data_IF_576935474931
#
_entry.id   IF_576935474931
#
_cell.length_a   1.000
_cell.length_b   1.000
_cell.length_c   1.000
_cell.angle_alpha   90.00
_cell.angle_beta   90.00
_cell.angle_gamma   90.00
#
_symmetry.space_group_name_H-M   'P 1'
#
loop_
_entity.id
_entity.type
_entity.pdbx_description
1 polymer ?
#
# COMPACT_ATOMS: atom_id res chain seq x y z
N UNK A 1 48.34 10.39 -48.56
CA UNK A 1 47.54 10.79 -47.43
C UNK A 1 46.55 11.12 -46.67
N UNK A 2 45.19 9.88 -47.08
CA UNK A 2 44.14 10.11 -47.15
C UNK A 2 43.29 10.02 -45.68
N UNK A 3 43.17 11.28 -44.62
CA UNK A 3 42.36 11.01 -43.26
C UNK A 3 41.11 11.36 -43.30
N UNK A 4 40.40 10.52 -43.63
CA UNK A 4 38.64 10.05 -43.62
C UNK A 4 38.20 10.41 -41.78
N UNK A 5 37.57 11.73 -42.06
CA UNK A 5 36.56 12.02 -40.81
C UNK A 5 35.30 11.11 -40.38
N UNK A 6 34.85 10.16 -40.08
CA UNK A 6 34.55 9.26 -39.86
C UNK A 6 33.44 9.51 -38.91
N UNK A 7 31.83 10.26 -39.33
CA UNK A 7 30.98 10.86 -38.80
C UNK A 7 29.96 9.97 -37.73
N UNK A 8 29.77 10.70 -36.40
CA UNK A 8 29.52 9.23 -35.51
C UNK A 8 27.85 9.84 -35.63
N UNK A 9 27.29 8.86 -36.56
CA UNK A 9 25.64 8.74 -36.44
C UNK A 9 25.28 8.67 -35.06
N UNK A 10 24.78 9.11 -34.20
CA UNK A 10 24.30 9.19 -32.79
C UNK A 10 22.41 8.30 -33.15
N UNK A 11 22.84 7.17 -33.39
CA UNK A 11 21.15 6.62 -33.45
C UNK A 11 20.67 6.66 -32.37
N UNK A 12 19.47 7.77 -32.64
CA UNK A 12 18.54 7.98 -31.41
C UNK A 12 18.16 6.55 -31.02
N UNK A 13 18.26 5.79 -30.00
CA UNK A 13 17.52 4.56 -29.94
C UNK A 13 16.12 4.91 -29.86
N UNK A 14 15.29 4.90 -30.50
CA UNK A 14 13.70 5.39 -30.26
C UNK A 14 12.99 4.30 -29.08
N UNK A 15 12.77 4.79 -27.90
CA UNK A 15 12.64 4.49 -26.63
C UNK A 15 11.40 4.11 -27.10
N UNK A 16 10.72 3.24 -27.28
CA UNK A 16 9.41 2.66 -27.06
C UNK A 16 9.04 2.27 -26.04
N UNK A 17 8.08 3.42 -25.57
CA UNK A 17 7.11 3.41 -23.91
C UNK A 17 6.08 2.00 -24.42
N UNK A 18 6.58 1.14 -24.05
CA UNK A 18 6.07 -0.19 -24.31
C UNK A 18 5.01 -0.08 -22.97
N UNK A 19 3.76 -0.44 -23.37
CA UNK A 19 2.85 -0.73 -22.43
C UNK A 19 3.03 -0.72 -20.81
N UNK A 20 1.92 0.40 -19.86
CA UNK A 20 1.80 0.11 -18.65
C UNK A 20 3.00 -0.40 -17.48
N UNK A 21 3.94 0.47 -17.93
CA UNK A 21 5.42 0.37 -17.23
C UNK A 21 4.41 0.52 -15.77
N UNK A 22 4.68 -0.56 -14.92
CA UNK A 22 4.27 -0.56 -13.13
C UNK A 22 5.42 -0.11 -12.85
N UNK A 23 5.59 1.17 -11.78
CA UNK A 23 6.43 1.69 -11.30
C UNK A 23 6.19 1.14 -10.27
N UNK A 24 7.26 0.20 -9.85
CA UNK A 24 7.33 -1.11 -9.29
C UNK A 24 8.16 -0.65 -7.78
N UNK A 25 8.93 0.25 -7.94
CA UNK A 25 9.28 0.82 -6.59
C UNK A 25 8.24 1.60 -6.01
N UNK A 26 7.49 2.32 -6.53
CA UNK A 26 6.27 3.53 -6.01
C UNK A 26 5.01 2.29 -5.77
N UNK A 27 5.15 1.01 -6.13
CA UNK A 27 4.07 0.07 -5.72
C UNK A 27 4.63 -0.55 -4.29
N UNK A 28 5.96 -0.85 -4.17
CA UNK A 28 6.32 -1.60 -2.90
C UNK A 28 6.58 -0.29 -1.92
N UNK A 29 6.75 0.67 -1.82
CA UNK A 29 6.75 1.81 -1.05
C UNK A 29 5.46 2.18 -0.84
N UNK A 30 4.30 2.20 -1.34
CA UNK A 30 3.00 2.33 -1.19
C UNK A 30 2.32 1.17 -0.26
N UNK A 31 2.59 -0.09 -1.15
CA UNK A 31 2.14 -1.35 -0.06
C UNK A 31 2.63 -1.19 1.68
N UNK A 32 3.96 -1.33 1.77
CA UNK A 32 4.33 -0.70 2.93
C UNK A 32 4.08 0.02 3.85
N UNK A 33 3.61 1.55 3.29
CA UNK A 33 3.33 2.67 3.74
C UNK A 33 1.71 1.88 4.01
N UNK A 34 1.02 1.61 3.60
CA UNK A 34 -0.70 1.40 3.73
C UNK A 34 -0.18 0.33 4.94
N UNK A 35 0.88 -1.01 5.31
CA UNK A 35 0.95 -1.81 6.49
C UNK A 35 1.08 -0.68 7.16
N UNK A 36 2.37 -0.05 7.58
CA UNK A 36 2.85 0.70 8.45
C UNK A 36 1.13 1.49 9.17
N UNK A 37 0.84 2.29 8.32
CA UNK A 37 -0.23 3.13 8.42
C UNK A 37 -1.93 2.38 9.30
N UNK A 38 -1.58 1.12 8.54
CA UNK A 38 -2.76 -0.02 9.04
C UNK A 38 -2.65 -0.51 10.89
N UNK A 39 -1.22 -0.26 10.83
CA UNK A 39 -0.80 -1.32 12.01
C UNK A 39 -0.83 0.09 13.35
N UNK A 40 -0.26 1.41 12.72
CA UNK A 40 -0.45 2.89 13.27
C UNK A 40 -1.97 3.27 14.04
N UNK A 41 -3.27 2.88 13.24
CA UNK A 41 -4.08 2.70 13.60
C UNK A 41 -4.67 2.31 14.15
N UNK A 42 -4.23 0.84 14.34
CA UNK A 42 -4.80 -0.17 15.07
C UNK A 42 -4.10 -0.05 16.50
N UNK A 43 -2.71 0.45 16.64
CA UNK A 43 -2.01 0.54 17.85
C UNK A 43 -2.58 2.39 18.61
N UNK A 44 -3.18 3.09 17.94
CA UNK A 44 -3.81 4.03 17.89
C UNK A 44 -5.42 4.33 18.94
N UNK A 45 -6.12 2.78 18.23
CA UNK A 45 -7.66 2.59 18.56
C UNK A 45 -7.75 1.79 19.43
N UNK A 46 -6.23 0.83 20.15
CA UNK A 46 -6.03 0.08 20.99
C UNK A 46 -5.82 0.88 22.77
N UNK A 47 -5.26 1.99 22.36
CA UNK A 47 -5.36 3.45 23.45
C UNK A 47 -6.14 4.02 23.54
N UNK A 48 -7.11 3.99 22.63
CA UNK A 48 -8.28 4.73 22.71
C UNK A 48 -9.74 3.76 23.29
N UNK A 49 -9.35 2.07 23.11
CA UNK A 49 -9.72 1.31 24.14
C UNK A 49 -10.09 0.95 25.55
N UNK A 50 -8.56 1.10 25.66
CA UNK A 50 -7.67 1.70 26.96
C UNK A 50 -8.37 2.57 27.94
N UNK A 51 -8.27 3.96 27.63
CA UNK A 51 -8.93 5.07 27.76
C UNK A 51 -10.23 4.92 28.34
N UNK A 52 -11.33 4.34 27.60
CA UNK A 52 -12.49 4.08 27.39
C UNK A 52 -13.09 5.23 27.69
N UNK A 53 -14.61 5.30 27.39
CA UNK A 53 -15.49 6.62 27.17
C UNK A 53 -14.98 7.48 28.11
N UNK A 54 -14.18 7.57 29.03
CA UNK A 54 -14.04 8.64 29.98
C UNK A 54 -15.01 9.38 30.28
N UNK A 55 -16.40 8.31 31.32
CA UNK A 55 -17.70 8.94 30.98
C UNK A 55 -17.54 9.34 32.80
N UNK A 56 -16.55 9.06 33.44
CA UNK A 56 -16.21 9.55 34.77
C UNK A 56 -16.10 11.24 34.62
N UNK A 57 -15.55 11.84 34.26
CA UNK A 57 -15.38 13.45 33.76
C UNK A 57 -16.18 13.95 33.66
N UNK A 58 -17.14 13.32 32.81
CA UNK A 58 -18.27 13.84 32.47
C UNK A 58 -19.75 14.28 33.48
N UNK A 59 -19.28 14.27 34.83
CA UNK A 59 -20.18 14.55 35.94
C UNK A 59 -21.03 12.74 36.17
N UNK A 60 -20.37 12.15 37.16
CA UNK A 60 -20.93 10.67 37.94
C UNK A 60 -22.42 10.94 37.40
N UNK A 61 -22.73 9.13 38.49
CA UNK A 61 -24.45 8.65 38.60
C UNK A 61 -24.82 10.38 38.96
N UNK A 62 -25.71 10.90 38.42
CA UNK A 62 -26.36 12.21 38.86
C UNK A 62 -26.03 13.36 38.19
N UNK A 63 -25.04 13.36 37.36
CA UNK A 63 -24.81 14.70 36.20
C UNK A 63 -25.93 15.18 35.70
N UNK A 64 -25.50 16.53 35.34
CA UNK A 64 -26.73 16.94 34.03
C UNK A 64 -26.34 16.15 32.44
N UNK A 65 -25.52 15.50 32.33
CA UNK A 65 -25.32 14.86 31.19
C UNK A 65 -25.19 13.48 31.25
N UNK A 66 -25.52 12.68 32.93
CA UNK A 66 -25.62 11.26 32.86
C UNK A 66 -26.43 10.56 31.59
N UNK A 67 -27.41 11.01 31.38
CA UNK A 67 -28.17 10.96 30.31
C UNK A 67 -27.92 10.21 28.86
N UNK A 68 -26.66 10.89 29.09
CA UNK A 68 -25.99 11.18 27.55
C UNK A 68 -24.64 9.61 27.33
N UNK A 69 -24.59 9.38 28.46
CA UNK A 69 -23.30 8.64 28.71
C UNK A 69 -23.67 7.34 28.06
N UNK A 70 -24.51 6.48 27.71
CA UNK A 70 -25.30 5.27 27.34
C UNK A 70 -24.78 5.55 25.47
N UNK A 71 -25.64 7.13 25.13
CA UNK A 71 -25.48 6.72 23.70
C UNK A 71 -24.46 7.17 22.83
N UNK A 72 -23.74 8.28 24.25
CA UNK A 72 -21.91 8.29 23.69
C UNK A 72 -21.55 7.05 23.57
N UNK A 73 -21.76 6.11 24.64
CA UNK A 73 -20.87 4.66 24.52
C UNK A 73 -20.87 3.80 23.44
N UNK A 74 -21.94 3.93 22.95
CA UNK A 74 -22.90 3.30 21.54
C UNK A 74 -22.02 3.82 20.61
N UNK A 75 -22.51 5.26 20.25
CA UNK A 75 -21.73 6.11 19.36
C UNK A 75 -19.96 5.39 19.37
N UNK A 76 -19.32 5.61 20.67
CA UNK A 76 -18.08 5.29 20.55
C UNK A 76 -17.26 3.71 20.57
N UNK A 77 -18.17 2.95 20.56
CA UNK A 77 -17.70 1.44 19.85
C UNK A 77 -18.23 1.42 19.06
N UNK A 78 -19.18 2.00 17.96
CA UNK A 78 -19.40 1.78 16.45
C UNK A 78 -18.45 2.65 16.06
N UNK A 79 -18.11 3.69 16.25
CA UNK A 79 -16.61 4.44 15.95
C UNK A 79 -15.35 3.85 16.12
N UNK A 80 -15.34 2.99 16.89
CA UNK A 80 -13.78 1.99 17.29
C UNK A 80 -14.29 0.82 16.11
N UNK A 81 -15.33 0.35 15.99
CA UNK A 81 -15.46 -0.75 15.13
C UNK A 81 -15.34 -0.48 13.46
N UNK A 82 -15.73 0.46 13.17
CA UNK A 82 -15.77 1.32 12.00
C UNK A 82 -14.17 1.40 11.58
N UNK A 83 -13.31 2.24 12.42
CA UNK A 83 -11.88 2.63 12.16
C UNK A 83 -11.28 1.01 12.38
N UNK A 84 -11.56 0.07 13.41
CA UNK A 84 -11.01 -1.52 12.95
C UNK A 84 -10.87 -1.75 11.61
N UNK A 85 -11.92 -1.71 11.26
CA UNK A 85 -12.25 -2.73 9.96
C UNK A 85 -11.59 -1.83 8.69
N UNK A 86 -11.76 -0.29 9.17
CA UNK A 86 -10.45 0.27 7.89
C UNK A 86 -9.23 -0.15 8.29
N UNK A 87 -8.86 0.07 9.08
CA UNK A 87 -7.07 -0.74 9.39
C UNK A 87 -6.66 -1.92 8.87
N UNK A 88 -7.55 -2.67 9.27
CA UNK A 88 -7.99 -4.18 8.32
C UNK A 88 -7.67 -4.19 7.01
N UNK A 89 -8.48 -3.27 6.44
CA UNK A 89 -8.50 -3.09 4.98
C UNK A 89 -7.51 -2.43 4.31
N UNK A 90 -6.77 -1.38 4.88
CA UNK A 90 -5.72 -0.93 4.85
C UNK A 90 -4.07 -2.09 4.67
N UNK A 91 -4.29 -2.69 6.08
CA UNK A 91 -3.14 -3.85 5.83
C UNK A 91 -3.44 -5.19 4.95
N UNK A 92 -4.93 -5.56 4.42
CA UNK A 92 -5.28 -5.96 3.60
C UNK A 92 -4.53 -5.39 1.62
N UNK A 93 -4.93 -4.00 1.77
CA UNK A 93 -4.42 -3.65 0.91
C UNK A 93 -3.16 -3.53 0.42
N UNK A 94 -2.50 -3.30 1.24
CA UNK A 94 -0.83 -3.47 1.65
C UNK A 94 -0.16 -4.75 0.84
N UNK A 95 -0.75 -5.55 1.53
CA UNK A 95 -0.51 -7.50 1.51
C UNK A 95 -0.84 -7.69 -0.09
N UNK A 96 -2.16 -7.01 -0.59
CA UNK A 96 -2.61 -7.32 -2.12
C UNK A 96 -1.72 -6.90 -3.25
N UNK A 97 -1.15 -5.55 -2.88
CA UNK A 97 0.05 -4.93 -3.45
C UNK A 97 1.14 -5.57 -3.33
N UNK A 98 1.72 -5.62 -2.54
CA UNK A 98 3.03 -6.93 -2.51
C UNK A 98 2.84 -7.97 -3.46
N UNK A 99 1.83 -8.67 -2.98
CA UNK A 99 1.61 -9.89 -4.15
C UNK A 99 1.43 -9.49 -5.32
N UNK A 100 0.81 -8.51 -5.53
CA UNK A 100 1.12 -8.79 -7.22
C UNK A 100 1.84 -7.60 -7.65
N UNK A 101 3.22 -7.31 -6.97
CA UNK A 101 4.26 -6.84 -7.36
C UNK A 101 5.09 -8.11 -7.60
N UNK A 102 5.20 -8.99 -6.67
CA UNK A 102 5.88 -10.14 -6.36
C UNK A 102 5.55 -11.59 -8.11
N UNK A 103 3.87 -10.78 -8.13
CA UNK A 103 3.18 -12.00 -9.27
C UNK A 103 4.01 -11.51 -10.48
N UNK A 104 3.14 -9.86 -10.80
CA UNK A 104 4.41 -9.08 -11.76
C UNK A 104 6.22 -10.14 -12.04
N UNK A 105 6.46 -9.99 -11.15
CA UNK A 105 8.02 -9.80 -11.64
C UNK A 105 8.16 -11.14 -11.52
N UNK A 106 7.49 -12.05 -11.47
CA UNK A 106 7.89 -13.82 -11.50
C UNK A 106 7.44 -13.89 -13.23
N UNK A 107 6.22 -13.33 -13.84
CA UNK A 107 5.50 -13.50 -14.66
C UNK A 107 6.66 -12.72 -15.78
N UNK A 108 7.36 -11.98 -15.48
CA UNK A 108 8.18 -11.44 -16.11
C UNK A 108 9.87 -12.30 -16.53
N UNK A 109 9.99 -12.45 -15.37
CA UNK A 109 10.83 -13.59 -15.34
C UNK A 109 10.74 -14.85 -16.03
N UNK A 110 9.47 -15.40 -16.00
CA UNK A 110 9.42 -16.55 -17.24
C UNK A 110 9.14 -15.78 -18.46
N UNK A 111 8.42 -15.04 -18.36
CA UNK A 111 8.80 -14.03 -19.94
C UNK A 111 10.20 -13.88 -20.38
N UNK A 112 10.85 -13.39 -19.47
CA UNK A 112 12.66 -13.06 -20.50
C UNK A 112 13.27 -14.44 -20.57
N UNK A 113 12.96 -15.84 -20.28
CA UNK A 113 13.97 -16.66 -19.87
C UNK A 113 13.17 -17.99 -20.94
N UNK A 114 11.89 -18.15 -21.43
CA UNK A 114 10.81 -18.19 -22.44
C UNK A 114 11.55 -17.76 -23.91
N UNK A 115 11.67 -16.48 -23.68
CA UNK A 115 12.08 -15.41 -25.16
C UNK A 115 14.18 -15.89 -25.34
N UNK A 116 14.66 -16.20 -23.97
CA UNK A 116 15.93 -16.80 -24.44
C UNK A 116 15.88 -18.14 -25.18
N UNK A 117 15.55 -18.79 -24.15
CA UNK A 117 15.05 -20.46 -24.50
C UNK A 117 14.96 -20.53 -25.89
N UNK A 118 13.66 -19.48 -26.13
CA UNK A 118 13.29 -19.33 -27.94
C UNK A 118 14.50 -18.91 -29.17
N UNK A 119 15.34 -17.83 -28.50
CA UNK A 119 16.38 -17.55 -29.34
C UNK A 119 17.26 -18.42 -29.27
N UNK A 120 17.81 -18.86 -28.31
CA UNK A 120 18.65 -19.86 -28.39
C UNK A 120 18.47 -21.44 -29.59
N UNK A 121 17.13 -21.60 -29.23
CA UNK A 121 16.69 -22.81 -30.42
C UNK A 121 16.56 -22.19 -31.60
N UNK A 122 16.70 -21.34 -32.33
CA UNK A 122 16.91 -20.35 -33.70
C UNK A 122 18.34 -20.31 -34.19
N UNK A 123 19.22 -20.09 -33.49
CA UNK A 123 20.21 -20.15 -33.82
C UNK A 123 21.75 -21.19 -33.58
#
# INVERSE_FOLDING_TARGET
MITARSAIVRTKVFRMSSGLEIDRDSVERYATAMRVHGEDYAAALERLRERGVGGASWGGAGGLLSMLLGPYAEATALGLEAMTGISGAMGDTGNGLSLASANTREGERAGVDQARALADRWT
#
